data_IF_442797395472
#
_entry.id   IF_442797395472
#
_cell.length_a   1.000
_cell.length_b   1.000
_cell.length_c   1.000
_cell.angle_alpha   90.00
_cell.angle_beta   90.00
_cell.angle_gamma   90.00
#
_symmetry.space_group_name_H-M   'P 1'
#
loop_
_entity.id
_entity.type
_entity.pdbx_description
1 polymer ?
#
# COMPACT_ATOMS: atom_id res chain seq x y z
N UNK A 1 -34.74 8.71 -1.55
CA UNK A 1 -33.41 8.29 -1.84
C UNK A 1 -32.91 7.03 -1.41
N UNK A 2 -33.01 6.24 -2.48
CA UNK A 2 -32.62 4.53 -1.87
C UNK A 2 -30.99 4.73 -1.70
N UNK A 3 -30.55 4.53 -0.81
CA UNK A 3 -28.91 4.58 -0.55
C UNK A 3 -28.31 3.01 -0.68
N UNK A 4 -27.85 3.17 -2.38
CA UNK A 4 -27.12 2.20 -3.18
C UNK A 4 -25.67 1.47 -2.63
N UNK A 5 -25.72 0.17 -1.72
CA UNK A 5 -24.49 -0.88 -1.59
C UNK A 5 -23.99 -0.45 -2.20
N UNK A 6 -22.77 0.04 -2.43
CA UNK A 6 -21.02 -0.33 -3.32
C UNK A 6 -20.80 -1.51 -3.07
N UNK A 7 -20.79 -2.42 -4.36
CA UNK A 7 -20.73 -3.54 -5.07
C UNK A 7 -18.89 -3.61 -5.19
N UNK A 8 -18.25 -2.73 -5.05
CA UNK A 8 -16.56 -2.74 -5.61
C UNK A 8 -16.14 -2.42 -4.35
N UNK A 9 -14.93 -2.46 -4.13
CA UNK A 9 -13.74 -1.84 -3.47
C UNK A 9 -13.85 -0.35 -3.04
N UNK A 10 -14.29 -0.24 -2.13
CA UNK A 10 -14.91 1.38 -1.68
C UNK A 10 -14.17 2.29 -2.29
N UNK A 11 -12.80 2.32 -2.25
CA UNK A 11 -11.94 2.92 -2.10
C UNK A 11 -11.55 3.45 -3.55
N UNK A 12 -11.44 2.27 -4.32
CA UNK A 12 -11.14 2.71 -5.61
C UNK A 12 -12.37 3.21 -6.38
N UNK A 13 -13.52 2.73 -6.30
CA UNK A 13 -14.69 3.39 -7.00
C UNK A 13 -14.69 4.75 -6.73
N UNK A 14 -14.93 5.16 -5.62
CA UNK A 14 -14.74 6.93 -5.42
C UNK A 14 -13.58 7.74 -6.09
N UNK A 15 -13.18 7.14 -5.61
CA UNK A 15 -11.91 7.69 -6.82
C UNK A 15 -12.02 7.91 -8.35
N UNK A 16 -12.46 7.06 -8.98
CA UNK A 16 -13.16 7.09 -10.18
C UNK A 16 -14.34 8.04 -10.42
N UNK A 17 -15.43 8.00 -9.49
CA UNK A 17 -16.11 9.09 -9.55
C UNK A 17 -15.61 10.20 -9.03
N UNK A 18 -14.28 10.87 -8.02
CA UNK A 18 -13.73 11.93 -8.16
C UNK A 18 -13.29 12.47 -9.27
N UNK A 19 -12.84 11.52 -10.36
CA UNK A 19 -12.33 12.18 -11.16
C UNK A 19 -13.09 12.50 -12.54
N UNK A 20 -14.42 11.38 -12.65
CA UNK A 20 -15.45 12.38 -13.00
C UNK A 20 -15.70 13.55 -12.71
N UNK A 21 -15.91 14.04 -11.59
CA UNK A 21 -16.50 15.12 -10.96
C UNK A 21 -14.80 16.38 -11.27
N UNK A 22 -13.77 15.69 -11.15
CA UNK A 22 -12.80 16.74 -11.28
C UNK A 22 -12.54 17.12 -13.07
N UNK A 23 -13.31 16.62 -13.95
CA UNK A 23 -13.20 16.18 -15.39
C UNK A 23 -14.40 17.30 -15.55
N UNK A 24 -15.20 17.58 -15.07
CA UNK A 24 -16.66 18.03 -14.92
C UNK A 24 -16.36 19.57 -14.66
N UNK A 25 -15.13 19.69 -13.82
CA UNK A 25 -15.10 21.28 -13.27
C UNK A 25 -15.99 21.73 -12.26
N UNK A 26 -16.32 20.46 -11.36
CA UNK A 26 -16.82 20.25 -9.96
C UNK A 26 -15.49 20.65 -8.89
N UNK A 27 -16.13 21.34 -8.33
CA UNK A 27 -14.97 21.47 -6.76
C UNK A 27 -15.22 20.14 -6.11
N UNK A 28 -13.84 19.85 -5.47
CA UNK A 28 -13.44 18.96 -4.57
C UNK A 28 -14.90 18.20 -3.42
N UNK A 29 -14.81 20.10 -2.57
CA UNK A 29 -16.04 19.55 -1.62
C UNK A 29 -17.52 19.12 -2.06
N UNK A 30 -18.06 19.82 -3.32
CA UNK A 30 -19.03 19.84 -4.18
C UNK A 30 -19.21 18.01 -4.38
N UNK A 31 -18.05 17.43 -4.80
CA UNK A 31 -18.08 16.02 -5.54
C UNK A 31 -18.09 15.19 -4.41
N UNK A 32 -17.62 15.38 -3.03
CA UNK A 32 -17.21 14.45 -1.72
C UNK A 32 -18.94 14.74 -1.26
N UNK A 33 -19.53 15.67 -1.65
CA UNK A 33 -21.00 15.85 -0.55
C UNK A 33 -21.84 15.45 -1.59
N UNK A 34 -21.30 15.31 -2.98
CA UNK A 34 -23.41 14.32 -3.79
C UNK A 34 -22.34 12.73 -3.70
N UNK A 35 -20.95 12.35 -3.42
CA UNK A 35 -20.85 11.30 -3.35
C UNK A 35 -21.56 10.60 -1.82
N UNK A 36 -21.55 11.33 -0.85
CA UNK A 36 -21.72 11.31 0.30
C UNK A 36 -23.57 11.46 0.07
N UNK A 37 -24.34 12.09 -0.08
CA UNK A 37 -25.68 12.47 -0.72
C UNK A 37 -26.31 10.93 -1.12
N UNK A 38 -25.46 10.10 -1.94
CA UNK A 38 -25.76 9.05 -2.52
C UNK A 38 -25.03 7.37 -2.33
N UNK A 39 -23.90 7.41 -1.27
CA UNK A 39 -23.29 6.33 -0.56
C UNK A 39 -23.62 6.52 0.94
N UNK A 40 -24.19 7.78 1.46
CA UNK A 40 -24.02 7.81 2.76
C UNK A 40 -23.45 8.75 3.60
N UNK A 41 -23.21 9.36 4.73
CA UNK A 41 -21.94 10.49 4.69
C UNK A 41 -21.00 10.19 5.05
N UNK A 42 -20.47 8.89 5.71
CA UNK A 42 -19.12 8.52 5.71
C UNK A 42 -18.55 7.92 4.42
N UNK A 43 -19.45 7.71 3.33
CA UNK A 43 -18.70 7.36 2.28
C UNK A 43 -17.12 7.89 1.55
N UNK A 44 -17.20 9.26 1.58
CA UNK A 44 -15.89 9.61 1.24
C UNK A 44 -15.72 11.04 2.16
N UNK A 45 -14.31 11.25 2.97
CA UNK A 45 -13.91 12.26 4.04
C UNK A 45 -13.97 13.82 2.56
N UNK A 46 -14.20 14.95 2.71
CA UNK A 46 -14.20 15.73 2.01
C UNK A 46 -12.36 16.09 1.82
N UNK A 47 -11.38 15.90 3.05
CA UNK A 47 -10.13 15.50 2.99
C UNK A 47 -9.47 14.67 1.74
N UNK A 48 -10.20 13.45 2.08
CA UNK A 48 -9.85 12.65 0.89
C UNK A 48 -10.01 13.27 -0.42
N UNK A 49 -11.07 13.60 -0.61
CA UNK A 49 -11.22 14.67 -2.00
C UNK A 49 -10.77 15.60 -2.45
N UNK A 50 -10.24 16.14 -1.54
CA UNK A 50 -8.84 17.57 -1.61
C UNK A 50 -7.89 17.08 -2.41
N UNK A 51 -7.17 15.82 -1.20
CA UNK A 51 -5.68 15.39 -1.63
C UNK A 51 -6.31 14.31 -3.39
N UNK A 52 -6.99 13.63 -3.75
CA UNK A 52 -7.17 13.46 -4.78
C UNK A 52 -7.12 14.41 -6.13
N UNK A 53 -7.76 15.86 -5.71
CA UNK A 53 -7.70 16.39 -6.46
C UNK A 53 -6.32 17.24 -7.05
N UNK A 54 -5.54 17.28 -5.21
CA UNK A 54 -4.21 17.72 -5.81
C UNK A 54 -3.10 16.63 -6.91
N UNK A 55 -3.58 15.70 -6.90
CA UNK A 55 -3.08 14.53 -7.34
C UNK A 55 -3.26 14.65 -9.45
N UNK A 56 -4.57 15.06 -8.97
CA UNK A 56 -4.97 15.07 -10.72
C UNK A 56 -4.68 16.38 -11.18
N UNK A 57 -4.65 17.43 -10.65
CA UNK A 57 -4.51 18.80 -10.69
C UNK A 57 -2.60 18.47 -11.28
N UNK A 58 -1.83 17.85 -10.41
CA UNK A 58 -0.47 17.79 -11.29
C UNK A 58 -0.32 16.07 -12.07
N UNK A 59 -1.49 16.16 -13.05
CA UNK A 59 -1.22 15.20 -13.71
C UNK A 59 -1.59 13.68 -13.58
N UNK A 60 -1.54 13.12 -12.18
CA UNK A 60 -1.31 11.73 -11.26
C UNK A 60 -2.93 11.39 -11.69
N UNK A 61 -2.96 10.44 -12.72
CA UNK A 61 -4.23 9.76 -13.02
C UNK A 61 -4.02 8.15 -12.24
N UNK A 62 -3.36 7.81 -11.70
CA UNK A 62 -3.72 6.24 -11.09
C UNK A 62 -4.24 6.30 -9.70
N UNK A 63 -5.71 5.46 -9.92
CA UNK A 63 -6.34 5.13 -9.33
C UNK A 63 -6.52 4.38 -8.44
N UNK A 64 -5.17 3.69 -8.48
CA UNK A 64 -5.16 2.38 -7.41
C UNK A 64 -3.92 2.74 -6.40
N UNK A 65 -4.06 1.82 -5.40
CA UNK A 65 -3.12 2.05 -4.48
C UNK A 65 -1.62 1.61 -4.94
N UNK A 66 -1.01 2.65 -4.40
CA UNK A 66 0.06 2.71 -4.86
C UNK A 66 0.89 1.34 -3.99
N UNK A 67 1.66 0.92 -4.34
CA UNK A 67 2.43 -0.75 -3.41
C UNK A 67 3.23 0.60 -2.08
N UNK A 68 2.29 -0.27 -1.09
CA UNK A 68 2.72 0.21 0.82
C UNK A 68 4.14 0.18 0.35
N UNK A 69 4.94 1.38 0.94
CA UNK A 69 5.94 1.63 1.27
C UNK A 69 5.52 0.90 2.94
N UNK A 70 6.61 -0.79 2.37
CA UNK A 70 6.83 -1.43 3.97
C UNK A 70 8.13 -1.60 4.36
N UNK A 71 8.34 -2.78 5.36
CA UNK A 71 9.51 -3.17 5.40
C UNK A 71 9.84 -4.07 3.80
N UNK A 72 11.13 -4.34 3.12
CA UNK A 72 10.96 -5.53 2.61
C UNK A 72 10.92 -6.97 3.11
N UNK A 73 9.93 -7.31 2.23
CA UNK A 73 8.92 -8.93 2.86
C UNK A 73 10.21 -9.45 2.26
N UNK A 74 10.95 -9.59 1.16
CA UNK A 74 12.23 -10.60 0.22
C UNK A 74 13.39 -10.19 1.25
N UNK A 75 13.22 -10.88 1.95
CA UNK A 75 14.80 -11.15 2.48
C UNK A 75 15.34 -12.32 1.98
N UNK A 76 16.90 -12.25 1.67
CA UNK A 76 17.16 -13.01 0.57
C UNK A 76 17.51 -14.00 0.68
N UNK A 77 16.70 -15.35 1.25
CA UNK A 77 16.92 -16.91 1.89
C UNK A 77 17.82 -17.69 0.80
N UNK A 78 18.02 -17.27 -0.82
CA UNK A 78 19.10 -17.19 -1.65
C UNK A 78 20.60 -17.36 -1.37
N UNK A 79 20.96 -15.76 -1.23
CA UNK A 79 22.33 -15.49 -0.78
C UNK A 79 22.19 -16.43 1.01
N UNK A 80 21.33 -16.05 1.79
CA UNK A 80 22.02 -16.92 3.55
C UNK A 80 22.14 -18.35 3.13
N UNK A 81 21.49 -19.01 2.16
CA UNK A 81 21.92 -20.77 2.03
C UNK A 81 22.98 -20.60 1.25
N UNK A 82 23.34 -20.21 0.25
CA UNK A 82 24.92 -19.98 0.13
C UNK A 82 25.77 -19.70 1.11
N UNK A 83 26.07 -18.44 1.92
CA UNK A 83 26.77 -18.67 2.84
C UNK A 83 27.21 -19.42 3.92
N UNK A 84 25.72 -20.22 3.95
CA UNK A 84 25.73 -21.33 4.89
C UNK A 84 26.16 -22.82 4.44
N UNK A 85 26.34 -22.95 3.24
CA UNK A 85 27.06 -23.76 2.26
C UNK A 85 28.40 -23.27 2.17
N UNK A 86 28.85 -22.56 1.71
CA UNK A 86 30.21 -21.54 2.11
C UNK A 86 31.05 -22.18 3.25
N UNK A 87 30.04 -21.88 4.52
CA UNK A 87 30.41 -21.78 5.22
C UNK A 87 29.66 -22.24 6.53
N UNK A 88 29.34 -23.31 7.02
CA UNK A 88 28.03 -23.85 7.68
C UNK A 88 28.31 -23.33 9.70
N UNK A 89 29.61 -23.18 10.06
CA UNK A 89 30.29 -22.84 11.26
C UNK A 89 30.21 -21.51 11.42
N UNK A 90 29.25 -20.67 11.12
CA UNK A 90 29.24 -19.38 10.46
C UNK A 90 28.29 -18.72 11.97
N UNK A 91 28.52 -17.92 12.54
CA UNK A 91 27.70 -17.54 13.62
C UNK A 91 26.45 -16.86 13.17
N UNK A 92 25.03 -16.64 14.12
CA UNK A 92 24.04 -15.58 13.62
C UNK A 92 24.20 -14.38 13.11
N UNK A 93 25.55 -13.84 14.19
CA UNK A 93 25.89 -12.38 13.77
C UNK A 93 26.74 -12.35 13.11
N UNK A 94 27.51 -13.08 12.30
CA UNK A 94 28.54 -13.07 11.60
C UNK A 94 27.46 -13.03 9.73
N UNK A 95 26.18 -13.34 10.00
CA UNK A 95 25.78 -14.15 8.90
C UNK A 95 24.95 -12.57 8.40
N UNK A 96 24.76 -11.94 10.24
CA UNK A 96 23.75 -10.87 10.26
C UNK A 96 24.47 -9.63 9.41
N UNK A 97 25.70 -9.45 9.79
CA UNK A 97 26.65 -8.91 9.11
C UNK A 97 27.06 -8.86 7.52
N UNK A 98 26.98 -9.75 6.97
CA UNK A 98 27.37 -10.23 5.90
C UNK A 98 26.04 -9.91 5.07
N UNK A 99 24.73 -10.11 5.65
CA UNK A 99 23.26 -9.37 4.95
C UNK A 99 22.95 -8.41 5.33
N UNK A 100 23.55 -7.54 6.10
CA UNK A 100 23.35 -6.42 6.48
C UNK A 100 22.13 -6.03 7.00
N UNK A 101 21.76 -7.09 7.78
CA UNK A 101 20.53 -7.28 8.85
C UNK A 101 21.18 -7.18 10.45
N UNK A 102 19.79 -7.59 11.10
CA UNK A 102 19.73 -8.04 12.47
C UNK A 102 19.71 -9.23 12.73
N UNK A 103 20.67 -10.03 13.53
CA UNK A 103 21.03 -11.64 14.11
C UNK A 103 19.45 -12.16 14.44
N UNK A 104 18.74 -11.19 15.14
CA UNK A 104 17.29 -11.55 15.05
C UNK A 104 16.10 -12.14 13.60
N UNK A 105 16.95 -11.40 12.57
CA UNK A 105 15.95 -11.68 11.38
C UNK A 105 16.71 -13.21 10.90
N UNK A 106 18.26 -12.95 11.07
CA UNK A 106 18.93 -14.42 10.26
C UNK A 106 18.09 -15.77 11.36
N UNK A 107 18.40 -15.38 12.36
CA UNK A 107 17.42 -16.49 12.99
C UNK A 107 16.32 -17.06 13.11
N UNK A 108 14.93 -16.17 12.66
CA UNK A 108 14.08 -16.33 12.28
C UNK A 108 14.06 -17.27 11.12
N UNK A 109 14.83 -16.57 9.89
CA UNK A 109 14.52 -17.49 8.72
C UNK A 109 15.62 -18.49 8.73
N UNK A 110 16.66 -18.86 9.54
CA UNK A 110 16.88 -20.29 9.68
C UNK A 110 16.29 -21.22 10.77
N UNK A 111 15.23 -20.90 11.52
CA UNK A 111 14.08 -21.64 12.09
C UNK A 111 13.45 -21.85 11.31
N UNK A 112 12.74 -20.88 10.47
CA UNK A 112 12.03 -21.16 9.05
C UNK A 112 12.09 -22.37 8.10
N UNK A 113 14.01 -22.57 7.48
CA UNK A 113 14.37 -23.12 6.97
C UNK A 113 14.72 -24.47 7.80
N UNK A 114 14.44 -25.07 9.05
CA UNK A 114 14.88 -26.18 10.07
C UNK A 114 16.46 -26.12 10.00
N UNK A 115 16.52 -25.50 10.21
CA UNK A 115 18.17 -24.91 10.43
C UNK A 115 18.55 -24.73 11.68
#
# INVERSE_FOLDING_TARGET
IIKMECQVEKNEHFRHLLLFAFNQGSKAAKAARDICAVYGEDAIAERTARDWYAKFKNGNFDLKDAPRSGRPVEFDEKRLNQLLHENSRQTTRELAEKMECSHTTIEKHLHSMGK
#
